data_IF_386187333992
#
_entry.id   IF_386187333992
#
_cell.length_a   1.000
_cell.length_b   1.000
_cell.length_c   1.000
_cell.angle_alpha   90.00
_cell.angle_beta   90.00
_cell.angle_gamma   90.00
#
_symmetry.space_group_name_H-M   'P 1'
#
loop_
_entity.id
_entity.type
_entity.pdbx_description
1 polymer ?
#
# COMPACT_ATOMS: atom_id res chain seq x y z
N UNK A 1 11.29 9.68 -1.39
CA UNK A 1 11.37 9.14 0.13
C UNK A 1 10.82 9.72 1.56
N UNK A 2 10.47 9.55 2.81
CA UNK A 2 10.47 10.33 3.98
C UNK A 2 11.83 10.40 4.42
N UNK A 3 11.84 11.32 5.10
CA UNK A 3 12.94 11.74 5.92
C UNK A 3 13.67 10.71 6.68
N UNK A 4 14.77 9.81 6.82
CA UNK A 4 15.31 9.38 7.91
C UNK A 4 14.83 10.00 9.66
N UNK A 5 15.58 11.07 9.63
CA UNK A 5 15.24 12.09 10.72
C UNK A 5 14.29 11.90 11.27
N UNK A 6 13.02 12.63 10.29
CA UNK A 6 11.54 12.77 10.61
C UNK A 6 10.78 11.39 11.13
N UNK A 7 11.34 10.25 10.83
CA UNK A 7 11.25 8.77 11.10
C UNK A 7 11.83 8.90 12.38
N UNK A 8 12.57 9.28 12.47
CA UNK A 8 13.56 8.62 13.89
C UNK A 8 11.99 9.28 14.86
N UNK A 9 11.93 10.32 14.65
CA UNK A 9 11.31 11.60 15.71
C UNK A 9 10.26 10.94 15.80
N UNK A 10 9.08 10.60 15.00
CA UNK A 10 8.42 9.96 15.00
C UNK A 10 8.28 8.57 15.86
N UNK A 11 9.40 8.20 16.20
CA UNK A 11 9.70 6.95 16.42
C UNK A 11 9.78 7.30 18.23
N UNK A 12 10.34 8.39 18.62
CA UNK A 12 10.60 8.80 20.00
C UNK A 12 9.32 9.71 20.28
N UNK A 13 7.91 9.94 19.35
CA UNK A 13 6.89 10.27 19.69
C UNK A 13 6.23 9.40 20.00
N UNK A 14 6.04 7.52 19.65
CA UNK A 14 5.33 6.91 19.74
C UNK A 14 4.67 6.51 18.44
N UNK A 15 4.64 7.57 17.34
CA UNK A 15 3.68 7.41 16.22
C UNK A 15 3.90 6.08 15.31
N UNK A 16 5.35 6.07 15.20
CA UNK A 16 5.74 4.80 14.34
C UNK A 16 6.48 3.75 15.25
N UNK A 17 6.74 2.55 14.44
CA UNK A 17 7.48 1.77 15.33
C UNK A 17 8.74 1.33 15.08
N UNK A 18 10.11 0.96 15.60
CA UNK A 18 10.92 0.72 14.85
C UNK A 18 10.76 -0.53 13.84
N UNK A 19 9.74 -1.32 13.71
CA UNK A 19 9.34 -2.04 12.62
C UNK A 19 8.93 -1.47 11.51
N UNK A 20 7.98 -0.75 11.67
CA UNK A 20 7.04 0.14 11.00
C UNK A 20 7.68 1.13 9.94
N UNK A 21 8.67 1.55 10.64
CA UNK A 21 10.04 2.45 10.02
C UNK A 21 10.04 1.59 8.29
N UNK A 22 10.75 0.59 8.70
CA UNK A 22 10.44 -0.13 7.54
C UNK A 22 9.79 -0.12 6.29
N UNK A 23 8.44 0.24 6.32
CA UNK A 23 7.88 0.53 5.20
C UNK A 23 7.77 1.83 4.67
N UNK A 24 8.70 2.62 5.35
CA UNK A 24 9.55 4.35 4.81
C UNK A 24 10.51 3.84 4.01
N UNK A 25 10.86 2.86 4.20
CA UNK A 25 12.68 2.29 3.67
C UNK A 25 13.65 3.14 4.67
N UNK A 26 13.40 3.42 6.16
CA UNK A 26 14.41 3.94 7.14
C UNK A 26 14.73 2.44 8.18
N UNK A 27 15.75 2.75 8.36
CA UNK A 27 16.36 1.34 9.09
C UNK A 27 16.89 2.25 10.43
N UNK A 28 16.29 1.71 11.65
CA UNK A 28 16.47 2.63 13.05
C UNK A 28 17.77 0.96 13.28
N UNK A 29 19.12 1.71 14.07
CA UNK A 29 19.56 0.78 14.78
C UNK A 29 20.14 1.64 16.00
N UNK A 30 20.40 0.56 16.55
CA UNK A 30 20.98 1.28 18.12
C UNK A 30 20.12 2.47 18.59
N UNK A 31 18.50 2.86 18.29
CA UNK A 31 18.13 4.20 18.77
C UNK A 31 18.78 5.25 17.72
N UNK A 32 19.49 5.02 16.65
CA UNK A 32 19.58 6.07 15.60
C UNK A 32 19.78 5.29 14.13
N UNK A 33 18.90 6.14 12.82
CA UNK A 33 19.05 6.05 11.69
C UNK A 33 20.66 5.46 11.28
N UNK A 34 20.28 3.89 10.47
CA UNK A 34 21.51 3.47 9.98
C UNK A 34 21.20 4.14 8.64
N UNK A 35 22.32 4.74 8.04
CA UNK A 35 22.33 5.46 6.55
C UNK A 35 22.31 4.17 5.29
N UNK A 36 23.52 3.60 5.72
CA UNK A 36 24.06 2.59 5.10
C UNK A 36 22.89 0.88 4.68
N UNK A 37 22.07 1.05 5.35
CA UNK A 37 20.74 -0.02 5.63
C UNK A 37 20.02 0.88 5.21
N UNK A 38 19.34 2.07 5.52
CA UNK A 38 18.45 2.97 4.54
C UNK A 38 18.51 2.97 3.82
N UNK A 39 19.78 2.90 3.00
CA UNK A 39 20.01 3.52 1.40
C UNK A 39 19.83 1.97 0.88
N UNK A 40 20.11 0.99 1.21
CA UNK A 40 19.85 -0.37 0.36
C UNK A 40 18.67 -0.87 0.65
N UNK A 41 18.21 -0.70 1.93
CA UNK A 41 16.85 -1.06 1.84
C UNK A 41 15.67 -0.20 0.99
N UNK A 42 16.26 1.02 0.45
CA UNK A 42 15.10 1.87 -0.46
C UNK A 42 15.65 1.53 -1.95
N UNK A 43 16.65 1.83 -2.35
CA UNK A 43 17.13 0.83 -3.49
C UNK A 43 16.71 -0.64 -3.41
N UNK A 44 16.52 -1.87 -2.87
CA UNK A 44 15.95 -2.56 -2.57
C UNK A 44 14.57 -2.72 -3.35
N UNK A 45 13.69 -2.10 -2.23
CA UNK A 45 12.24 -1.68 -2.42
C UNK A 45 11.98 -0.96 -3.88
N UNK A 46 12.80 -0.27 -4.35
CA UNK A 46 12.71 0.51 -5.72
C UNK A 46 12.58 -0.95 -6.83
N UNK A 47 13.78 -1.77 -6.70
CA UNK A 47 14.25 -2.60 -7.47
C UNK A 47 13.00 -3.54 -7.43
N UNK A 48 12.69 -4.11 -6.02
CA UNK A 48 11.54 -4.92 -5.78
C UNK A 48 10.00 -4.75 -6.52
N UNK A 49 10.06 -2.97 -6.15
CA UNK A 49 8.61 -2.63 -6.51
C UNK A 49 8.29 -3.02 -8.41
N UNK A 50 9.38 -2.79 -9.38
CA UNK A 50 9.21 -3.49 -10.60
C UNK A 50 8.71 -2.16 -11.34
N UNK A 51 8.40 -2.08 -13.07
CA UNK A 51 7.48 -1.11 -13.17
C UNK A 51 6.27 -1.09 -12.92
N UNK A 52 5.97 -0.13 -12.87
CA UNK A 52 4.37 0.58 -12.22
C UNK A 52 3.64 1.27 -13.57
N UNK A 53 2.26 0.51 -13.75
CA UNK A 53 1.41 1.31 -14.84
C UNK A 53 1.01 1.94 -14.85
N UNK A 54 0.98 3.34 -15.61
CA UNK A 54 0.53 4.41 -14.94
C UNK A 54 -0.87 4.40 -14.19
N UNK A 55 -2.32 3.48 -14.58
CA UNK A 55 -3.30 3.37 -13.85
C UNK A 55 -3.14 1.59 -13.41
N UNK A 56 -3.59 1.79 -12.20
CA UNK A 56 -3.79 0.12 -11.71
C UNK A 56 -5.44 0.12 -11.76
N UNK A 57 -5.85 -0.50 -12.35
CA UNK A 57 -7.49 -0.55 -11.92
C UNK A 57 -8.48 -1.48 -11.00
N UNK A 58 -7.24 -2.12 -10.16
CA UNK A 58 -7.67 -3.58 -9.50
C UNK A 58 -7.84 -4.48 -10.37
N UNK A 59 -8.60 -5.77 -9.44
CA UNK A 59 -8.94 -6.86 -10.11
C UNK A 59 -10.82 -6.30 -11.26
N UNK A 60 -10.93 -6.98 -11.63
CA UNK A 60 -11.82 -7.55 -12.62
C UNK A 60 -13.60 -7.31 -11.31
N UNK A 61 -14.59 -6.47 -12.36
CA UNK A 61 -16.21 -6.34 -11.30
C UNK A 61 -16.69 -8.08 -10.84
N UNK A 62 -16.39 -9.13 -11.26
CA UNK A 62 -16.67 -10.37 -10.56
C UNK A 62 -15.84 -10.64 -9.30
N UNK A 63 -14.10 -10.79 -9.70
CA UNK A 63 -13.21 -10.79 -8.51
C UNK A 63 -13.90 -9.83 -7.27
N UNK A 64 -13.89 -8.60 -7.84
CA UNK A 64 -14.30 -7.70 -6.64
C UNK A 64 -15.64 -7.92 -5.87
N UNK A 65 -16.53 -8.13 -6.69
CA UNK A 65 -17.89 -9.09 -5.96
C UNK A 65 -17.40 -10.29 -5.55
N UNK A 66 -17.02 -10.82 -5.84
CA UNK A 66 -16.65 -12.34 -4.75
C UNK A 66 -15.78 -11.88 -3.56
N UNK A 67 -15.01 -10.68 -3.52
CA UNK A 67 -14.29 -10.60 -2.25
C UNK A 67 -15.61 -9.48 -1.57
N UNK A 68 -15.91 -8.66 -1.86
CA UNK A 68 -16.64 -7.16 -1.33
C UNK A 68 -17.27 -7.77 0.26
N UNK A 69 -17.56 -9.07 0.76
CA UNK A 69 -17.97 -9.93 2.11
C UNK A 69 -16.54 -9.19 2.44
N UNK A 70 -16.06 -10.24 2.62
CA UNK A 70 -14.51 -10.39 3.49
C UNK A 70 -14.24 -9.03 3.31
N UNK A 71 -13.98 -8.28 2.60
CA UNK A 71 -13.42 -6.92 2.68
C UNK A 71 -13.93 -5.72 3.33
N UNK A 72 -15.06 -5.56 3.11
CA UNK A 72 -16.10 -4.24 3.37
C UNK A 72 -17.03 -5.25 4.28
N UNK A 73 -17.54 -6.23 4.65
CA UNK A 73 -18.82 -6.60 5.28
C UNK A 73 -19.72 -6.50 5.00
N UNK A 74 -20.27 -6.02 3.63
CA UNK A 74 -21.31 -5.86 2.75
C UNK A 74 -21.41 -7.12 1.76
N UNK A 75 -22.50 -7.27 1.69
CA UNK A 75 -22.70 -8.12 0.70
C UNK A 75 -22.57 -7.65 -0.71
N UNK A 76 -22.11 -8.39 -2.06
CA UNK A 76 -21.92 -7.44 -3.09
C UNK A 76 -23.17 -7.11 -3.70
N UNK A 77 -22.77 -6.21 -4.22
CA UNK A 77 -24.00 -5.23 -4.84
C UNK A 77 -24.26 -6.04 -5.93
N UNK A 78 -25.34 -5.67 -6.65
CA UNK A 78 -26.64 -6.45 -7.31
C UNK A 78 -26.11 -5.11 -8.34
N UNK A 79 -25.98 -5.52 -9.96
CA UNK A 79 -26.32 -4.54 -11.28
C UNK A 79 -27.30 -4.23 -11.12
N UNK A 80 -28.01 -2.74 -11.59
CA UNK A 80 -29.02 -2.68 -11.59
C UNK A 80 -29.70 -2.83 -13.06
N UNK A 81 -30.59 -3.22 -13.37
CA UNK A 81 -31.52 -3.33 -14.17
C UNK A 81 -32.05 -2.71 -15.65
N UNK A 82 -31.31 -2.07 -16.50
CA UNK A 82 -31.90 -0.91 -17.29
C UNK A 82 -33.04 -1.01 -18.29
N UNK A 83 -34.00 -0.85 -18.45
CA UNK A 83 -35.50 -1.28 -19.19
C UNK A 83 -34.94 -1.42 -20.61
N UNK A 84 -33.98 -0.64 -21.48
CA UNK A 84 -33.21 -0.33 -22.20
C UNK A 84 -31.75 -0.89 -21.93
N UNK A 85 -31.45 -2.51 -22.33
CA UNK A 85 -30.98 -3.57 -22.10
C UNK A 85 -29.43 -3.90 -22.89
N UNK A 86 -29.53 -3.37 -24.18
CA UNK A 86 -28.71 -3.99 -25.52
C UNK A 86 -27.80 -3.40 -25.06
N UNK A 87 -27.02 -2.35 -24.87
CA UNK A 87 -26.06 -1.16 -24.98
C UNK A 87 -25.07 -1.82 -23.87
N UNK A 88 -24.85 -2.64 -22.59
CA UNK A 88 -24.43 -3.18 -21.46
C UNK A 88 -23.70 -4.36 -21.53
N UNK A 89 -23.22 -5.11 -22.55
CA UNK A 89 -22.11 -6.15 -22.36
C UNK A 89 -20.42 -5.56 -22.21
#
# INVERSE_FOLDING_TARGET
DRDPALVLTEIGQGLVTETGALDYGVVIKDGAVDETATQALREKMRTERGEVEVFNFGPDIETLRKNCLEETGLPAPKQPMWRTAEAAE
#
